data_IF_069808212031
#
_entry.id   IF_069808212031
#
_cell.length_a   1.000
_cell.length_b   1.000
_cell.length_c   1.000
_cell.angle_alpha   90.00
_cell.angle_beta   90.00
_cell.angle_gamma   90.00
#
_symmetry.space_group_name_H-M   'P 1'
#
loop_
_entity.id
_entity.type
_entity.pdbx_description
1 polymer ?
#
# COMPACT_ATOMS: atom_id res chain seq x y z
N UNK A 1 9.99 40.39 14.61
CA UNK A 1 9.91 39.61 13.93
C UNK A 1 10.44 38.50 13.55
N UNK A 2 10.75 37.58 14.12
CA UNK A 2 12.07 36.29 14.00
C UNK A 2 11.50 35.92 12.82
N UNK A 3 12.27 35.77 11.94
CA UNK A 3 12.14 34.92 10.85
C UNK A 3 11.76 33.75 10.69
N UNK A 4 11.00 32.22 10.97
CA UNK A 4 10.90 31.02 10.99
C UNK A 4 12.02 30.49 10.25
N UNK A 5 12.32 29.32 11.30
CA UNK A 5 13.70 28.92 10.40
C UNK A 5 13.44 28.53 9.04
N UNK A 6 13.73 28.52 7.71
CA UNK A 6 13.75 27.96 6.64
C UNK A 6 13.81 25.92 6.93
N UNK A 7 13.11 25.65 8.21
CA UNK A 7 12.59 23.87 8.27
C UNK A 7 12.47 23.23 6.76
N UNK A 8 13.52 22.45 6.90
CA UNK A 8 13.54 21.70 5.30
C UNK A 8 12.74 20.85 5.38
N UNK A 9 11.44 20.74 4.41
CA UNK A 9 10.59 19.44 4.59
C UNK A 9 11.16 18.07 5.41
N UNK A 10 10.29 17.21 6.07
CA UNK A 10 10.59 16.38 6.52
C UNK A 10 10.95 15.77 5.65
N UNK A 11 12.05 14.26 5.84
CA UNK A 11 12.73 13.26 4.81
C UNK A 11 11.04 12.73 4.41
N UNK A 12 11.48 12.22 3.12
CA UNK A 12 10.29 10.94 2.51
C UNK A 12 10.62 10.36 2.22
N UNK A 13 9.98 8.80 2.73
CA UNK A 13 10.52 7.34 2.37
C UNK A 13 9.11 6.92 1.36
N UNK A 14 9.41 6.30 0.48
CA UNK A 14 8.61 5.30 -0.35
C UNK A 14 8.42 3.78 0.17
N UNK A 15 7.90 3.28 0.22
CA UNK A 15 7.70 1.73 0.80
C UNK A 15 6.80 1.25 -0.22
N UNK A 16 7.42 0.15 -0.95
CA UNK A 16 6.70 -1.07 -1.90
C UNK A 16 6.35 -2.13 -1.20
N UNK A 17 4.84 -2.02 -1.15
CA UNK A 17 4.79 -3.36 -0.98
C UNK A 17 4.08 -4.57 -1.98
N UNK A 18 5.31 -5.36 -2.50
CA UNK A 18 4.96 -6.10 -3.12
C UNK A 18 3.81 -7.35 -2.82
N UNK A 19 2.74 -7.28 -3.77
CA UNK A 19 1.77 -8.42 -3.09
C UNK A 19 1.53 -9.21 -3.96
N UNK A 20 1.50 -10.42 -3.47
CA UNK A 20 1.46 -11.86 -3.73
C UNK A 20 -0.13 -12.50 -3.41
N UNK A 21 -0.78 -13.53 -4.23
CA UNK A 21 -1.76 -14.17 -3.36
C UNK A 21 -1.71 -15.54 -4.22
N UNK A 22 -1.46 -16.32 -3.11
CA UNK A 22 -1.37 -17.95 -3.52
C UNK A 22 -2.89 -18.86 -3.02
N UNK A 23 -3.53 -19.10 -3.74
CA UNK A 23 -5.11 -19.92 -3.07
C UNK A 23 -4.64 -20.94 -2.26
N UNK A 24 -3.37 -21.46 -1.75
CA UNK A 24 -3.58 -22.17 -0.78
C UNK A 24 -2.98 -21.59 1.07
N UNK A 25 -2.21 -21.11 0.36
CA UNK A 25 -1.08 -20.01 1.64
C UNK A 25 -1.73 -17.86 1.69
N UNK A 26 -2.54 -18.00 1.22
CA UNK A 26 -3.15 -16.60 1.34
C UNK A 26 -2.32 -15.47 0.66
N UNK A 27 -2.17 -14.49 1.07
CA UNK A 27 -2.02 -13.24 0.99
C UNK A 27 0.00 -12.82 1.66
N UNK A 28 0.20 -13.00 0.74
CA UNK A 28 2.35 -12.82 0.90
C UNK A 28 2.27 -11.31 0.57
N UNK A 29 3.33 -10.62 1.21
CA UNK A 29 3.97 -9.38 0.59
C UNK A 29 5.96 -9.38 0.72
N UNK A 30 6.24 -8.59 0.05
CA UNK A 30 7.39 -8.32 0.61
C UNK A 30 7.36 -6.79 0.50
N UNK A 31 8.41 -5.91 1.25
CA UNK A 31 8.74 -4.85 1.41
C UNK A 31 9.76 -4.16 1.48
N UNK A 32 10.20 -3.37 0.06
CA UNK A 32 11.11 -2.94 0.33
C UNK A 32 11.04 -0.79 0.41
N UNK A 33 12.04 -0.17 0.83
CA UNK A 33 11.60 0.72 1.09
C UNK A 33 13.17 1.41 0.67
N UNK A 34 13.05 3.17 0.15
CA UNK A 34 13.74 4.19 -0.10
C UNK A 34 13.64 5.17 0.01
N UNK A 35 14.66 6.25 0.19
CA UNK A 35 14.43 8.00 0.81
C UNK A 35 13.99 8.03 -0.70
N UNK A 36 12.72 9.22 -0.62
CA UNK A 36 12.28 9.88 -1.97
C UNK A 36 13.63 11.23 -2.09
N UNK A 37 14.61 11.19 -2.90
CA UNK A 37 15.85 12.30 -3.24
C UNK A 37 14.72 13.19 -3.83
N UNK A 38 15.60 14.30 -3.47
CA UNK A 38 15.48 15.79 -3.93
C UNK A 38 14.65 16.12 -5.42
N UNK A 39 13.08 16.48 -5.84
CA UNK A 39 12.50 16.44 -6.87
C UNK A 39 12.50 14.80 -7.43
N UNK A 40 12.60 13.77 -7.51
CA UNK A 40 11.96 12.55 -7.61
C UNK A 40 10.63 12.15 -7.71
N UNK A 41 9.92 11.87 -8.36
CA UNK A 41 8.49 11.63 -8.97
C UNK A 41 8.59 10.20 -7.80
N UNK A 42 7.67 10.17 -6.87
CA UNK A 42 6.99 9.26 -6.11
C UNK A 42 7.06 7.56 -7.03
N UNK A 43 6.34 8.36 -7.71
CA UNK A 43 5.60 6.60 -8.84
C UNK A 43 6.84 6.08 -9.77
N UNK A 44 7.43 6.50 -10.23
CA UNK A 44 9.04 6.59 -10.92
C UNK A 44 9.97 5.67 -9.92
N UNK A 45 9.67 6.35 -9.11
CA UNK A 45 10.79 5.55 -7.75
C UNK A 45 10.07 4.29 -6.80
N UNK A 46 9.04 4.25 -7.05
CA UNK A 46 8.49 2.46 -6.62
C UNK A 46 8.70 1.80 -7.83
N UNK A 47 8.24 1.74 -9.01
CA UNK A 47 8.65 1.73 -10.40
C UNK A 47 10.55 0.90 -10.17
N UNK A 48 11.15 1.96 -9.58
CA UNK A 48 12.81 1.31 -9.84
C UNK A 48 12.44 0.17 -9.08
N UNK A 49 12.09 1.05 -7.63
CA UNK A 49 12.31 0.07 -6.78
C UNK A 49 12.01 -1.47 -6.29
N UNK A 50 10.71 -1.85 -7.29
CA UNK A 50 10.50 -2.89 -7.24
C UNK A 50 10.74 -3.64 -8.71
N UNK A 51 12.01 -3.01 -9.37
CA UNK A 51 12.33 -3.63 -10.67
C UNK A 51 11.40 -3.38 -11.39
N UNK A 52 10.70 -2.92 -12.33
CA UNK A 52 9.79 -2.11 -13.08
C UNK A 52 10.46 -1.64 -14.31
N UNK A 53 10.31 -2.49 -15.43
CA UNK A 53 10.53 -1.17 -16.63
C UNK A 53 9.24 -0.30 -16.82
N UNK A 54 9.85 0.64 -17.97
CA UNK A 54 9.07 2.39 -18.27
C UNK A 54 8.10 1.81 -18.89
N UNK A 55 6.87 1.94 -18.49
CA UNK A 55 5.74 0.46 -19.43
C UNK A 55 5.23 -0.43 -19.04
N UNK A 56 5.80 -0.90 -17.73
CA UNK A 56 5.07 -2.40 -17.68
C UNK A 56 3.77 -2.04 -16.92
N UNK A 57 2.80 -2.55 -17.61
CA UNK A 57 1.18 -2.74 -17.34
C UNK A 57 1.02 -4.11 -17.16
N UNK A 58 2.18 -4.75 -16.61
CA UNK A 58 1.63 -5.85 -16.24
C UNK A 58 1.64 -5.82 -14.84
N UNK A 59 1.93 -4.88 -13.74
CA UNK A 59 1.79 -4.96 -12.53
C UNK A 59 1.41 -3.44 -12.45
N UNK A 60 0.27 -3.79 -11.15
CA UNK A 60 -0.03 -2.33 -10.27
C UNK A 60 0.48 -1.80 -9.89
N UNK A 61 0.64 -0.65 -9.44
CA UNK A 61 1.97 0.54 -9.09
C UNK A 61 0.46 0.99 -8.65
N UNK A 62 0.15 1.41 -7.42
CA UNK A 62 -0.86 2.83 -6.55
C UNK A 62 -0.38 2.99 -5.26
N UNK A 63 -0.58 4.29 -5.04
CA UNK A 63 -0.24 4.52 -3.81
C UNK A 63 -1.49 4.30 -2.72
N UNK A 64 -1.01 4.12 -1.65
CA UNK A 64 -2.25 3.19 -0.66
C UNK A 64 -2.47 4.44 0.74
N UNK A 65 -1.63 4.77 1.15
CA UNK A 65 -1.67 5.49 2.31
C UNK A 65 -0.08 6.15 2.43
N UNK A 66 0.22 7.07 3.77
CA UNK A 66 0.67 7.64 3.96
C UNK A 66 1.15 7.68 5.51
N UNK A 67 2.15 7.83 6.12
CA UNK A 67 2.39 7.64 7.95
C UNK A 67 3.35 8.81 8.51
N UNK A 68 3.54 9.44 9.26
CA UNK A 68 4.47 9.68 9.81
C UNK A 68 5.36 9.13 10.47
N UNK A 69 6.89 8.67 10.76
CA UNK A 69 7.73 7.84 11.80
C UNK A 69 7.78 8.91 13.22
N UNK A 70 7.92 8.20 13.90
CA UNK A 70 8.47 8.65 15.18
C UNK A 70 10.12 9.29 15.07
N UNK A 71 10.87 8.99 14.25
CA UNK A 71 11.74 9.62 13.66
C UNK A 71 11.63 11.07 13.03
N UNK A 72 10.13 11.68 12.41
CA UNK A 72 9.68 12.69 11.66
C UNK A 72 9.56 12.59 10.68
N UNK A 73 9.94 11.14 9.84
CA UNK A 73 10.12 10.71 8.37
C UNK A 73 8.35 10.93 8.10
N UNK A 74 8.44 11.24 6.50
CA UNK A 74 7.03 10.61 6.39
C UNK A 74 7.05 9.39 4.92
N UNK A 75 6.38 8.42 5.72
CA UNK A 75 6.53 7.44 4.71
C UNK A 75 5.43 6.97 3.81
N UNK A 76 5.33 7.56 2.70
CA UNK A 76 4.15 6.89 1.35
C UNK A 76 4.44 5.57 0.86
N UNK A 77 3.35 5.05 1.26
CA UNK A 77 3.43 3.50 1.09
C UNK A 77 2.41 3.12 -0.40
N UNK A 78 2.97 2.11 -1.32
CA UNK A 78 2.36 1.92 -2.32
C UNK A 78 2.28 0.49 -2.22
N UNK A 79 1.52 0.15 -3.08
CA UNK A 79 0.83 -1.34 -3.85
C UNK A 79 1.55 -1.92 -4.62
N UNK A 80 2.33 -2.62 -4.94
CA UNK A 80 2.81 -2.86 -6.25
C UNK A 80 1.89 -5.07 -6.32
N UNK A 81 1.17 -5.02 -7.43
CA UNK A 81 0.42 -6.40 -7.99
C UNK A 81 0.74 -6.65 -8.81
N UNK A 82 0.86 -7.97 -9.30
CA UNK A 82 1.64 -8.95 -8.20
C UNK A 82 2.85 -8.75 -7.91
N UNK A 83 3.58 -9.38 -7.07
CA UNK A 83 4.95 -9.18 -6.73
C UNK A 83 5.69 -9.54 -7.73
N UNK A 84 6.62 -9.19 -8.56
CA UNK A 84 7.46 -8.96 -9.75
C UNK A 84 8.62 -10.58 -9.61
N UNK A 85 8.83 -10.68 -8.55
CA UNK A 85 10.15 -11.35 -8.22
C UNK A 85 9.26 -12.61 -7.02
N UNK A 86 8.07 -13.62 -7.55
CA UNK A 86 7.28 -14.03 -6.57
C UNK A 86 8.28 -15.51 -5.58
N UNK A 87 9.23 -15.93 -6.69
CA UNK A 87 10.52 -16.88 -6.05
C UNK A 87 10.80 -16.42 -4.76
N UNK A 88 11.33 -14.83 -4.36
CA UNK A 88 11.82 -14.39 -3.41
C UNK A 88 11.12 -14.62 -2.31
N UNK A 89 11.52 -15.04 -1.08
CA UNK A 89 11.41 -15.08 0.22
C UNK A 89 10.48 -13.90 0.53
N UNK A 90 8.66 -13.95 0.77
CA UNK A 90 8.07 -12.93 1.41
C UNK A 90 7.63 -13.25 2.93
N UNK A 91 6.76 -12.48 3.78
CA UNK A 91 6.04 -12.34 4.76
C UNK A 91 4.95 -12.57 3.97
N UNK A 92 4.04 -13.68 4.88
CA UNK A 92 2.91 -14.38 4.80
C UNK A 92 1.79 -13.05 5.54
N UNK A 93 0.95 -12.69 5.23
CA UNK A 93 -0.04 -11.84 6.20
C UNK A 93 -1.04 -12.60 6.64
N UNK A 94 -1.21 -12.71 8.00
CA UNK A 94 -1.97 -13.63 8.77
C UNK A 94 -3.46 -13.28 8.32
N UNK A 95 -3.76 -12.18 8.47
CA UNK A 95 -5.11 -11.64 8.69
C UNK A 95 -5.60 -10.31 7.62
N UNK A 96 -6.02 -10.51 6.16
CA UNK A 96 -6.11 -9.64 5.42
C UNK A 96 -7.07 -8.54 5.78
N UNK A 97 -7.93 -8.51 6.66
CA UNK A 97 -8.97 -8.08 7.34
C UNK A 97 -8.55 -7.24 8.75
N UNK A 98 -7.35 -7.19 9.36
CA UNK A 98 -7.00 -6.55 10.44
C UNK A 98 -6.16 -5.22 10.18
N UNK A 99 -6.87 -4.32 10.27
CA UNK A 99 -6.49 -2.81 9.59
C UNK A 99 -6.56 -2.19 11.12
N UNK A 100 -5.46 -1.43 11.15
CA UNK A 100 -5.17 -0.54 12.46
C UNK A 100 -6.32 0.85 12.30
N UNK A 101 -6.92 1.00 13.16
CA UNK A 101 -7.54 2.03 13.09
C UNK A 101 -7.83 2.68 14.43
N UNK A 102 -7.34 4.45 14.31
CA UNK A 102 -7.77 5.34 15.96
C UNK A 102 -9.31 4.96 16.47
N UNK A 103 -9.57 5.11 17.42
CA UNK A 103 -10.54 4.74 18.10
C UNK A 103 -11.15 6.73 18.27
N UNK A 104 -10.36 7.50 18.08
CA UNK A 104 -10.11 9.12 18.51
C UNK A 104 -10.62 9.83 16.94
N UNK A 105 -11.68 10.26 16.57
CA UNK A 105 -11.88 10.67 15.43
C UNK A 105 -11.36 12.02 14.99
N UNK A 106 -11.22 12.95 15.78
CA UNK A 106 -10.14 14.00 15.95
C UNK A 106 -8.39 13.20 15.64
N UNK A 107 -7.85 12.18 15.91
CA UNK A 107 -6.69 11.69 15.86
C UNK A 107 -6.51 10.38 15.02
N UNK A 108 -6.86 10.72 13.73
CA UNK A 108 -6.67 9.34 12.99
C UNK A 108 -5.92 8.85 12.48
N UNK A 109 -4.53 9.03 12.80
CA UNK A 109 -3.26 8.33 13.42
C UNK A 109 -3.86 6.74 14.53
N UNK A 110 -3.54 5.95 13.97
CA UNK A 110 -3.66 4.89 15.10
C UNK A 110 -2.15 4.91 16.23
N UNK A 111 -2.64 4.62 17.56
CA UNK A 111 -1.27 4.62 18.31
C UNK A 111 -0.09 3.42 18.02
N UNK A 112 -0.55 2.35 17.63
CA UNK A 112 0.44 1.35 17.63
C UNK A 112 0.19 0.83 15.46
N UNK A 113 1.08 0.46 15.12
CA UNK A 113 1.28 0.63 13.45
C UNK A 113 2.12 -0.38 13.14
N UNK A 114 1.57 -2.05 12.95
CA UNK A 114 2.35 -2.74 12.29
C UNK A 114 2.26 -3.11 10.99
N UNK A 115 3.61 -3.56 10.61
CA UNK A 115 3.53 -3.78 9.02
C UNK A 115 2.51 -4.79 8.35
N UNK A 116 2.20 -5.21 9.17
CA UNK A 116 0.90 -6.55 8.63
C UNK A 116 -0.67 -5.74 8.62
N UNK A 117 -0.91 -4.76 9.35
CA UNK A 117 -1.88 -3.87 9.18
C UNK A 117 -1.63 -3.04 8.18
N UNK A 118 -0.88 -2.37 7.44
CA UNK A 118 -0.32 -1.58 6.62
C UNK A 118 -0.58 -2.21 5.06
N UNK A 119 -0.15 -4.13 5.16
CA UNK A 119 -0.67 -4.84 4.12
C UNK A 119 -1.79 -5.53 4.14
N UNK A 120 -2.77 -5.41 5.17
CA UNK A 120 -3.78 -5.56 5.07
C UNK A 120 -4.41 -3.93 4.70
N UNK A 121 -4.25 -2.74 4.77
CA UNK A 121 -5.03 -1.93 4.23
C UNK A 121 -4.77 -1.84 2.61
N UNK A 122 -3.13 -2.50 1.95
CA UNK A 122 -2.79 -2.33 0.71
C UNK A 122 -3.58 -3.22 0.38
N UNK A 123 -4.02 -4.63 0.77
CA UNK A 123 -5.05 -5.53 0.27
C UNK A 123 -6.05 -4.93 0.03
N UNK A 124 -7.16 -4.17 1.14
CA UNK A 124 -8.05 -3.71 1.19
C UNK A 124 -8.47 -2.23 0.19
N UNK A 125 -7.54 -2.15 -0.42
CA UNK A 125 -7.38 -0.70 -0.87
C UNK A 125 -6.97 -1.41 -2.75
N UNK A 126 -6.71 -2.77 -2.55
CA UNK A 126 -6.84 -3.98 -4.35
C UNK A 126 -8.22 -3.81 -4.62
N UNK A 127 -8.77 -4.24 -3.19
CA UNK A 127 -10.16 -4.71 -2.97
C UNK A 127 -11.10 -3.93 -3.43
N UNK A 128 -10.64 -2.45 -2.90
CA UNK A 128 -11.43 -1.16 -3.37
C UNK A 128 -11.42 -1.09 -5.08
N UNK A 129 -10.34 -0.85 -5.15
CA UNK A 129 -9.79 -0.53 -6.90
C UNK A 129 -10.16 -1.56 -7.54
N UNK A 130 -10.35 -2.95 -7.60
CA UNK A 130 -10.96 -3.80 -8.59
C UNK A 130 -12.33 -3.90 -8.60
N UNK A 131 -13.55 -3.49 -7.87
CA UNK A 131 -14.72 -2.82 -7.36
C UNK A 131 -14.93 -1.62 -8.66
N UNK A 132 -13.80 -0.18 -7.76
CA UNK A 132 -14.11 1.06 -8.36
C UNK A 132 -13.49 1.42 -9.94
N UNK A 133 -12.48 0.58 -10.30
CA UNK A 133 -11.52 1.04 -11.48
C UNK A 133 -11.37 0.46 -12.21
N UNK A 134 -12.25 0.43 -14.05
CA UNK A 134 -12.40 -0.59 -14.59
C UNK A 134 -10.97 -1.25 -15.21
N UNK A 135 -9.92 -0.37 -14.90
CA UNK A 135 -8.76 -1.05 -15.71
C UNK A 135 -7.95 -2.14 -14.65
N UNK A 136 -7.79 -2.14 -13.56
CA UNK A 136 -7.39 -2.68 -12.07
C UNK A 136 -8.56 -3.87 -12.14
N UNK A 137 -9.85 -4.02 -12.65
CA UNK A 137 -11.30 -5.07 -12.32
C UNK A 137 -10.45 -5.93 -13.95
N UNK A 138 -9.92 -5.36 -15.29
CA UNK A 138 -9.76 -5.78 -15.99
C UNK A 138 -8.35 -6.34 -15.68
N UNK A 139 -7.91 -6.08 -15.20
CA UNK A 139 -6.05 -6.67 -14.51
C UNK A 139 -5.93 -7.92 -14.04
N UNK A 140 -7.44 -8.04 -13.07
CA UNK A 140 -7.76 -8.71 -12.02
C UNK A 140 -8.68 -9.90 -12.38
N UNK A 141 -8.75 -9.72 -13.50
CA UNK A 141 -9.87 -10.86 -14.06
C UNK A 141 -9.16 -12.24 -14.53
N UNK A 142 -8.30 -12.40 -14.87
CA UNK A 142 -7.46 -13.42 -15.29
C UNK A 142 -7.31 -14.73 -13.98
N UNK A 143 -7.45 -13.59 -12.78
CA UNK A 143 -7.60 -14.26 -11.49
C UNK A 143 -8.35 -14.99 -10.46
N UNK A 144 -8.96 -15.76 -10.38
CA UNK A 144 -10.46 -15.87 -10.12
C UNK A 144 -10.05 -16.16 -8.67
N UNK A 145 -8.71 -16.94 -8.06
CA UNK A 145 -9.09 -17.11 -7.03
C UNK A 145 -8.27 -15.92 -5.91
N UNK A 146 -7.35 -14.89 -6.50
CA UNK A 146 -7.53 -14.02 -6.32
C UNK A 146 -8.42 -13.15 -6.28
N UNK A 147 -9.88 -12.64 -7.07
CA UNK A 147 -10.54 -12.42 -7.19
C UNK A 147 -11.38 -12.42 -5.93
N UNK A 148 -11.72 -14.06 -5.89
CA UNK A 148 -12.54 -14.30 -4.83
C UNK A 148 -12.24 -13.84 -2.94
N UNK A 149 -10.69 -13.66 -3.10
CA UNK A 149 -10.13 -13.94 -1.47
C UNK A 149 -10.44 -12.14 -1.58
N UNK A 150 -10.27 -10.64 -2.67
CA UNK A 150 -10.50 -10.07 -2.89
C UNK A 150 -11.92 -9.45 -2.37
N UNK A 151 -12.94 -10.39 -2.10
CA UNK A 151 -14.75 -10.09 -2.31
C UNK A 151 -14.47 -10.55 -1.21
N UNK A 152 -13.50 -11.27 -0.57
CA UNK A 152 -14.26 -11.03 1.27
C UNK A 152 -13.65 -9.85 1.89
N UNK A 153 -12.78 -9.05 1.14
CA UNK A 153 -12.34 -7.96 2.25
C UNK A 153 -13.40 -6.81 2.25
N UNK A 154 -13.51 -5.86 2.67
CA UNK A 154 -14.61 -4.88 2.84
C UNK A 154 -13.93 -3.84 1.34
N UNK A 155 -14.92 -3.72 0.59
CA UNK A 155 -14.51 -3.10 -0.36
C UNK A 155 -14.91 -0.86 -0.58
N UNK A 156 -14.53 -0.53 0.85
CA UNK A 156 -14.99 0.48 1.38
C UNK A 156 -13.81 1.52 1.55
N UNK A 157 -13.70 2.76 0.93
CA UNK A 157 -12.69 3.75 0.76
C UNK A 157 -12.67 4.02 2.54
N UNK A 158 -11.15 3.95 2.48
CA UNK A 158 -10.51 5.01 3.96
C UNK A 158 -11.50 5.89 4.07
N UNK A 159 -12.12 5.73 5.26
CA UNK A 159 -12.93 6.71 5.57
C UNK A 159 -14.14 7.53 5.21
N UNK A 160 -15.15 5.98 4.56
CA UNK A 160 -15.78 6.03 4.23
C UNK A 160 -17.25 5.99 5.19
N UNK A 161 -17.98 7.05 5.72
CA UNK A 161 -18.76 6.75 7.01
C UNK A 161 -20.09 5.45 6.80
N UNK A 162 -20.02 4.66 7.43
CA UNK A 162 -21.15 3.68 6.97
C UNK A 162 -22.39 4.54 7.50
N UNK A 163 -23.36 4.15 6.79
CA UNK A 163 -24.64 4.83 6.94
C UNK A 163 -24.84 3.93 8.87
N UNK A 164 -25.74 4.78 9.05
CA UNK A 164 -26.34 4.50 10.98
C UNK A 164 -27.21 3.20 10.97
#
# INVERSE_FOLDING_TARGET
MTPFPHDSPPPVLVEALLLRHDPAEGFAYRRLITALRYRPDPDQTVRRLALLDEGDDRHIVHSTSWRATHDGHIVLTYLVHPDPDPRRPGTTLPDPHDIACSPRPGHPAPTDLSLDQVAAHAVRHLAFLGRTDPAIAAHLEPRPHLRHALDTVPGVPAGQLQPL
#
